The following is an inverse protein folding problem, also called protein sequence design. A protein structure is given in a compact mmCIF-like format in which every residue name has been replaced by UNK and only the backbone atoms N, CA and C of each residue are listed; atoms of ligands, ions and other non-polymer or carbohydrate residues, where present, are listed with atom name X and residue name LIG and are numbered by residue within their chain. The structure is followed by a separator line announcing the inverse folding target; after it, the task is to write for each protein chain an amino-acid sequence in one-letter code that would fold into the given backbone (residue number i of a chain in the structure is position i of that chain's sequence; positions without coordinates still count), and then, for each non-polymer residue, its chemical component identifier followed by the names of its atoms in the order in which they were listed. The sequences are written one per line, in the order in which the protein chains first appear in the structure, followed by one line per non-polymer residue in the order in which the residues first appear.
data_IF_170045960207
#
_entry.id   IF_170045960207
#
_cell.length_a   1.000
_cell.length_b   1.000
_cell.length_c   1.000
_cell.angle_alpha   90.00
_cell.angle_beta   90.00
_cell.angle_gamma   90.00
#
_symmetry.space_group_name_H-M   'P 1'
#
loop_
_entity.id
_entity.type
_entity.pdbx_description
1 polymer ?
#
# COMPACT_ATOMS: atom_id res chain seq x y z
N UNK A 1 33.69 -16.93 -2.77
CA UNK A 1 33.19 -15.53 -2.56
C UNK A 1 31.60 -15.31 -1.87
N UNK A 2 32.04 -15.20 -0.46
CA UNK A 2 30.96 -15.09 0.81
C UNK A 2 30.54 -13.72 0.78
N UNK A 3 29.21 -13.61 0.38
CA UNK A 3 29.08 -12.09 1.01
C UNK A 3 28.11 -12.23 1.81
N UNK A 4 28.31 -12.11 2.62
CA UNK A 4 27.92 -12.10 4.09
C UNK A 4 28.36 -10.50 4.64
N UNK A 5 27.40 -9.36 4.04
CA UNK A 5 28.03 -8.73 4.23
C UNK A 5 26.89 -8.33 5.29
N UNK A 6 27.43 -8.17 6.54
CA UNK A 6 26.54 -7.58 7.89
C UNK A 6 25.93 -5.71 7.86
N UNK A 7 25.04 -5.58 6.69
CA UNK A 7 24.58 -4.39 6.51
C UNK A 7 23.78 -3.82 7.66
N UNK A 8 24.39 -3.52 8.73
CA UNK A 8 24.36 -2.53 10.12
C UNK A 8 24.48 -1.20 9.74
N UNK A 9 22.80 -0.15 9.42
CA UNK A 9 23.15 0.90 9.08
C UNK A 9 22.96 1.76 10.69
N UNK A 10 24.25 2.32 10.86
CA UNK A 10 24.55 3.06 11.79
C UNK A 10 23.81 4.86 11.82
N UNK A 11 22.87 4.79 12.53
CA UNK A 11 21.86 5.97 11.86
C UNK A 11 21.90 6.69 13.31
N UNK A 12 23.60 7.34 13.30
CA UNK A 12 23.44 8.64 14.45
C UNK A 12 24.37 9.87 13.75
N UNK A 13 23.73 10.94 13.79
CA UNK A 13 24.37 12.51 14.14
C UNK A 13 24.52 13.04 12.55
N UNK A 14 24.50 13.62 11.94
CA UNK A 14 23.97 14.84 11.28
C UNK A 14 24.75 13.62 10.01
N UNK A 15 24.71 12.85 9.66
CA UNK A 15 24.74 12.02 8.52
C UNK A 15 23.54 11.41 8.39
N UNK A 16 22.31 11.45 9.20
CA UNK A 16 20.93 10.44 8.76
C UNK A 16 19.95 10.86 7.57
N UNK A 17 20.13 12.47 6.96
CA UNK A 17 19.68 12.83 5.98
C UNK A 17 20.21 12.40 4.72
N UNK A 18 21.47 12.26 4.96
CA UNK A 18 22.71 11.93 3.70
C UNK A 18 22.38 9.96 3.62
N UNK A 19 22.13 9.77 4.64
CA UNK A 19 21.32 8.25 4.52
C UNK A 19 20.35 8.42 4.19
N UNK A 20 19.26 8.61 4.57
CA UNK A 20 17.83 8.80 3.37
C UNK A 20 17.72 8.67 2.06
N UNK A 21 18.91 10.05 1.62
CA UNK A 21 18.63 10.28 0.36
C UNK A 21 19.21 8.84 -0.31
N UNK A 22 20.93 8.60 0.12
CA UNK A 22 21.06 7.09 -0.24
C UNK A 22 20.25 6.01 -0.45
N UNK A 23 19.47 5.61 0.57
CA UNK A 23 18.86 4.65 0.44
C UNK A 23 17.47 5.15 -0.20
N UNK A 24 16.92 6.02 -0.75
CA UNK A 24 15.94 6.39 -1.53
C UNK A 24 16.40 6.41 -3.06
N UNK A 25 17.84 6.60 -3.17
CA UNK A 25 18.16 6.45 -4.81
C UNK A 25 18.64 5.18 -5.00
N UNK A 26 19.05 4.56 -4.31
CA UNK A 26 19.44 2.86 -4.01
C UNK A 26 17.80 2.35 -4.65
N UNK A 27 16.92 2.20 -3.87
CA UNK A 27 15.23 1.58 -3.49
C UNK A 27 14.61 2.01 -5.42
N UNK A 28 15.06 3.61 -5.79
CA UNK A 28 14.42 3.93 -6.94
C UNK A 28 15.42 3.83 -7.91
N UNK A 29 16.75 2.96 -7.96
CA UNK A 29 17.40 2.47 -8.97
C UNK A 29 16.96 1.02 -8.91
N UNK A 30 16.64 -0.03 -7.99
CA UNK A 30 16.30 -0.91 -8.37
C UNK A 30 15.06 -1.10 -7.65
N UNK A 31 14.01 -0.24 -8.73
CA UNK A 31 12.57 -0.11 -8.47
C UNK A 31 12.04 -1.23 -7.37
N UNK A 32 12.09 -0.60 -6.32
CA UNK A 32 11.05 -0.78 -5.45
C UNK A 32 9.74 -0.25 -5.47
N UNK A 33 8.88 -0.53 -5.05
CA UNK A 33 7.32 -0.34 -5.00
C UNK A 33 7.10 0.87 -4.10
N UNK A 34 8.14 1.86 -2.86
CA UNK A 34 7.79 2.63 -2.18
C UNK A 34 8.71 2.35 -0.99
N UNK A 35 8.51 3.63 -0.11
CA UNK A 35 9.04 3.03 1.38
C UNK A 35 8.26 3.78 2.09
N UNK A 36 8.48 2.84 3.40
CA UNK A 36 7.60 3.58 4.58
C UNK A 36 8.75 4.22 5.94
N UNK A 37 8.43 5.22 5.97
CA UNK A 37 9.22 6.23 7.45
C UNK A 37 8.60 6.35 8.34
N UNK A 38 8.55 5.62 9.89
CA UNK A 38 8.35 6.27 11.18
C UNK A 38 9.06 7.22 11.40
N UNK A 39 8.19 8.12 11.59
CA UNK A 39 8.74 9.11 12.01
C UNK A 39 8.62 9.86 13.90
N UNK A 40 9.51 10.00 14.81
CA UNK A 40 9.21 10.04 16.39
C UNK A 40 9.99 9.89 17.20
N UNK A 41 10.69 8.36 16.72
CA UNK A 41 11.79 8.45 17.92
C UNK A 41 12.90 8.52 17.41
N UNK A 42 13.80 8.26 15.83
CA UNK A 42 14.78 8.43 15.74
C UNK A 42 15.08 9.20 14.38
N UNK A 43 13.80 9.82 13.58
CA UNK A 43 13.89 10.61 12.59
C UNK A 43 12.47 11.10 12.84
N UNK A 44 12.92 12.45 12.85
CA UNK A 44 12.20 13.41 13.44
C UNK A 44 10.81 14.27 12.53
N UNK A 45 11.76 14.45 11.11
CA UNK A 45 11.06 14.70 10.05
C UNK A 45 12.23 14.19 8.76
N UNK A 46 11.08 14.31 7.67
CA UNK A 46 11.96 13.73 6.20
C UNK A 46 12.16 14.93 5.90
N UNK A 47 13.44 15.41 5.37
CA UNK A 47 13.53 16.41 4.71
C UNK A 47 13.02 16.80 3.27
N UNK A 48 12.89 18.11 2.89
CA UNK A 48 12.42 18.10 1.96
C UNK A 48 12.82 18.09 0.59
N UNK A 49 14.23 17.79 0.37
CA UNK A 49 15.23 17.26 -0.52
C UNK A 49 14.92 15.64 -0.77
N UNK A 50 14.31 15.24 -0.24
CA UNK A 50 14.25 13.77 0.01
C UNK A 50 12.87 13.82 -0.53
N UNK A 51 11.78 14.75 -0.18
CA UNK A 51 10.20 14.19 -0.72
C UNK A 51 10.59 14.81 -2.22
N UNK A 52 11.04 15.68 -2.43
CA UNK A 52 11.08 16.10 -3.95
C UNK A 52 11.99 15.61 -5.04
N UNK A 53 12.98 14.81 -4.23
CA UNK A 53 13.88 13.09 -4.94
C UNK A 53 12.55 12.34 -5.34
N UNK A 54 11.38 11.87 -4.31
CA UNK A 54 10.40 10.89 -4.47
C UNK A 54 9.61 11.30 -5.63
N UNK A 55 9.02 12.62 -5.52
CA UNK A 55 8.39 12.98 -6.23
C UNK A 55 8.76 13.08 -7.48
N UNK A 56 9.71 13.76 -7.61
CA UNK A 56 10.03 13.34 -9.27
C UNK A 56 10.34 12.55 -9.82
N UNK A 57 10.65 11.56 -9.04
CA UNK A 57 10.70 9.89 -9.66
C UNK A 57 9.37 9.06 -9.65
N UNK A 58 8.11 9.75 -9.33
CA UNK A 58 7.10 9.30 -8.79
C UNK A 58 7.07 7.83 -7.97
N UNK A 59 8.40 8.00 -6.95
CA UNK A 59 8.40 7.41 -6.18
C UNK A 59 7.77 7.35 -4.69
N UNK A 60 6.50 6.55 -4.73
CA UNK A 60 5.93 6.41 -3.08
C UNK A 60 6.57 6.56 -2.22
N UNK A 61 6.34 7.64 -0.89
CA UNK A 61 6.62 7.45 0.00
C UNK A 61 5.80 7.88 1.25
N UNK A 62 5.63 7.11 2.24
CA UNK A 62 4.79 7.12 3.13
C UNK A 62 5.68 7.49 4.31
N UNK A 63 5.08 8.77 5.27
CA UNK A 63 5.24 8.70 6.87
C UNK A 63 4.47 8.49 7.73
N UNK A 64 4.67 7.64 8.76
CA UNK A 64 3.93 7.39 9.57
C UNK A 64 4.49 7.26 10.95
N UNK A 65 3.38 8.23 11.90
CA UNK A 65 4.11 8.52 13.64
C UNK A 65 4.23 7.35 14.21
N UNK A 66 4.97 7.01 15.17
CA UNK A 66 5.86 6.08 15.59
C UNK A 66 4.50 5.65 16.74
N UNK A 67 3.82 6.07 16.86
CA UNK A 67 2.97 5.44 18.09
C UNK A 67 1.87 4.61 17.26
N UNK A 68 1.97 4.55 15.74
CA UNK A 68 1.36 3.61 14.95
C UNK A 68 1.68 2.18 14.86
N UNK A 69 1.45 1.10 15.29
CA UNK A 69 2.07 0.13 15.07
C UNK A 69 2.10 -0.64 13.41
N UNK A 70 3.41 -0.77 13.31
CA UNK A 70 3.02 -1.19 11.57
C UNK A 70 2.43 -2.33 11.14
N UNK A 71 1.95 -2.62 12.69
CA UNK A 71 1.14 -4.38 11.94
C UNK A 71 -0.21 -3.55 11.81
N UNK A 72 -0.92 -2.40 12.32
CA UNK A 72 -2.07 -2.30 11.82
C UNK A 72 -2.27 -1.30 10.50
N UNK A 73 -1.09 -0.86 9.62
CA UNK A 73 -1.02 -0.24 8.47
C UNK A 73 -0.94 -1.53 7.84
N UNK A 74 -0.48 -2.24 7.73
CA UNK A 74 -0.22 -3.90 7.13
C UNK A 74 -1.57 -4.40 7.20
N UNK A 75 -2.01 -4.42 8.18
CA UNK A 75 -3.71 -5.17 8.37
C UNK A 75 -4.08 -4.16 7.69
N UNK A 76 -4.49 -3.17 7.88
CA UNK A 76 -5.55 -2.43 6.38
C UNK A 76 -5.06 -2.62 5.36
N UNK A 77 -3.52 -2.42 4.70
CA UNK A 77 -3.55 -2.56 3.49
C UNK A 77 -3.48 -4.19 2.73
N UNK A 78 -3.25 -5.32 3.72
CA UNK A 78 -3.32 -6.46 2.78
C UNK A 78 -5.35 -6.61 3.19
N UNK A 79 -5.94 -6.17 4.35
CA UNK A 79 -7.69 -6.64 4.17
C UNK A 79 -8.04 -5.45 3.18
N UNK A 80 -7.64 -4.32 2.91
CA UNK A 80 -7.69 -3.39 1.46
C UNK A 80 -7.88 -4.12 -0.08
N UNK A 81 -6.56 -4.67 0.22
CA UNK A 81 -5.99 -5.92 -1.09
C UNK A 81 -7.10 -6.75 -1.05
N UNK A 82 -7.56 -7.79 -0.09
CA UNK A 82 -8.19 -8.95 -0.16
C UNK A 82 -9.70 -8.62 -0.07
N UNK A 83 -10.34 -7.71 0.35
CA UNK A 83 -11.54 -7.43 0.09
C UNK A 83 -11.63 -6.68 -1.65
N UNK A 84 -10.49 -6.18 -2.21
CA UNK A 84 -10.59 -6.07 -3.60
C UNK A 84 -10.74 -6.91 -4.94
N UNK A 85 -10.08 -8.07 -4.32
CA UNK A 85 -9.76 -9.42 -4.78
C UNK A 85 -11.35 -10.25 -4.51
N UNK A 86 -11.73 -10.40 -3.44
CA UNK A 86 -13.43 -10.80 -3.17
C UNK A 86 -13.91 -10.09 -3.90
N UNK A 87 -14.51 -9.34 -4.03
CA UNK A 87 -15.63 -8.12 -4.73
C UNK A 87 -15.10 -8.60 -6.53
N UNK A 88 -13.70 -8.72 -7.19
CA UNK A 88 -13.58 -8.89 -8.24
C UNK A 88 -14.45 -10.34 -8.59
N UNK A 89 -14.26 -11.33 -6.91
CA UNK A 89 -14.17 -12.62 -7.36
C UNK A 89 -15.76 -13.03 -8.09
N UNK A 90 -16.80 -12.37 -6.74
CA UNK A 90 -17.98 -12.24 -6.76
C UNK A 90 -18.84 -11.73 -7.93
N UNK A 91 -18.34 -10.55 -8.72
CA UNK A 91 -18.99 -10.17 -9.58
C UNK A 91 -19.11 -11.18 -10.61
N UNK A 92 -17.41 -11.57 -11.02
CA UNK A 92 -17.84 -12.46 -12.09
C UNK A 92 -18.17 -14.12 -12.12
N UNK A 93 -18.30 -14.45 -10.30
CA UNK A 93 -19.21 -15.67 -9.98
C UNK A 93 -20.91 -15.31 -10.47
N UNK A 94 -21.25 -14.02 -10.08
CA UNK A 94 -22.85 -13.82 -10.40
C UNK A 94 -23.21 -13.54 -11.66
N UNK A 95 -21.87 -13.02 -12.67
CA UNK A 95 -21.96 -13.27 -14.24
C UNK A 95 -22.03 -14.79 -14.56
N UNK A 96 -21.29 -15.47 -14.45
CA UNK A 96 -20.99 -16.72 -14.79
C UNK A 96 -22.43 -17.48 -14.72
N UNK A 97 -23.03 -17.08 -13.28
CA UNK A 97 -24.32 -17.78 -12.92
C UNK A 97 -25.20 -17.74 -13.54
N UNK A 98 -25.71 -16.47 -13.72
CA UNK A 98 -26.49 -15.49 -14.97
C UNK A 98 -26.37 -16.10 -16.36
N UNK A 99 -25.31 -16.03 -16.77
CA UNK A 99 -24.78 -16.90 -18.39
C UNK A 99 -25.43 -18.63 -18.37
N UNK A 100 -25.00 -19.07 -17.10
CA UNK A 100 -25.46 -20.44 -16.88
C UNK A 100 -26.73 -21.06 -17.19
N UNK A 101 -27.50 -20.19 -16.16
CA UNK A 101 -28.57 -20.39 -15.75
C UNK A 101 -29.34 -18.94 -15.71
N UNK A 102 -30.37 -18.51 -16.54
CA UNK A 102 -31.37 -17.28 -16.64
C UNK A 102 -32.08 -17.30 -15.50
N UNK A 103 -32.71 -18.83 -14.97
CA UNK A 103 -33.75 -18.87 -13.56
C UNK A 103 -32.67 -17.89 -12.38
N UNK A 104 -31.58 -17.69 -12.46
CA UNK A 104 -30.56 -17.55 -11.25
C UNK A 104 -30.89 -15.84 -11.27
N UNK A 105 -31.02 -15.22 -12.52
CA UNK A 105 -30.83 -13.72 -12.74
C UNK A 105 -31.50 -13.05 -11.76
N UNK A 106 -32.87 -13.31 -10.76
CA UNK A 106 -33.22 -12.49 -10.08
C UNK A 106 -32.39 -12.75 -8.33
N UNK A 107 -31.89 -13.99 -8.27
CA UNK A 107 -31.12 -14.39 -6.91
C UNK A 107 -30.17 -13.87 -6.98
N UNK A 108 -28.98 -13.81 -7.96
CA UNK A 108 -27.89 -13.24 -8.15
C UNK A 108 -28.18 -11.69 -8.37
N UNK A 109 -29.05 -11.20 -9.32
CA UNK A 109 -29.28 -9.46 -9.14
C UNK A 109 -29.31 -9.14 -7.45
N UNK A 110 -30.16 -9.54 -6.68
CA UNK A 110 -30.03 -9.03 -5.36
C UNK A 110 -29.01 -9.18 -4.73
N UNK A 111 -28.34 -10.49 -4.59
CA UNK A 111 -26.85 -10.21 -4.17
C UNK A 111 -25.77 -9.36 -4.47
N UNK A 112 -25.92 -9.12 -5.70
CA UNK A 112 -25.16 -7.97 -6.51
C UNK A 112 -25.32 -6.52 -6.26
N UNK A 113 -26.73 -6.33 -6.01
CA UNK A 113 -27.09 -4.99 -4.97
C UNK A 113 -26.75 -4.91 -3.61
N UNK A 114 -26.70 -6.20 -2.79
CA UNK A 114 -26.55 -6.35 -1.88
C UNK A 114 -24.67 -5.67 -1.66
N UNK A 115 -23.86 -6.17 -2.77
CA UNK A 115 -22.64 -6.37 -2.62
C UNK A 115 -22.02 -4.73 -2.44
N UNK A 116 -20.46 -4.90 -1.48
CA UNK A 116 -20.59 -3.32 -1.26
C UNK A 116 -19.83 -2.79 -1.96
N UNK A 117 -19.78 -2.80 -3.54
CA UNK A 117 -19.37 -3.13 -4.39
C UNK A 117 -20.11 -1.65 -5.31
N UNK A 118 -21.56 -2.23 -5.26
CA UNK A 118 -23.03 -0.65 -5.40
C UNK A 118 -23.17 0.31 -4.14
N UNK A 119 -22.08 -0.11 -2.70
CA UNK A 119 -22.96 0.79 -1.77
C UNK A 119 -21.52 1.93 -2.02
N UNK A 120 -20.70 1.77 -2.46
CA UNK A 120 -19.74 2.45 -2.97
C UNK A 120 -19.97 3.93 -3.13
N UNK A 121 -21.01 3.83 -4.41
CA UNK A 121 -21.30 5.24 -4.88
C UNK A 121 -22.34 5.94 -3.88
N UNK A 122 -22.79 5.41 -3.10
CA UNK A 122 -24.28 6.26 -2.72
C UNK A 122 -23.41 7.26 -1.20
N UNK A 123 -21.75 7.68 -1.07
CA UNK A 123 -21.10 7.96 0.04
C UNK A 123 -20.24 9.16 -1.05
N UNK A 124 -20.39 9.47 -2.43
CA UNK A 124 -19.58 10.75 -2.96
C UNK A 124 -20.87 11.48 -3.48
N UNK A 125 -21.96 11.79 -2.96
CA UNK A 125 -22.85 13.23 -3.22
C UNK A 125 -23.47 13.51 -1.78
#
# INVERSE_FOLDING_TARGET
MNISGNFQINIFGKNYIDNIINLVEYLVKYHSVGLIINTGKYIFDVPQDVLDYCENNDFPLLISPWHIHMVDLIKDFCMRCLFSQKEDYLVTQYFQNIFSDPRTIEENRNELMRSPVFRSYHYIF
#
